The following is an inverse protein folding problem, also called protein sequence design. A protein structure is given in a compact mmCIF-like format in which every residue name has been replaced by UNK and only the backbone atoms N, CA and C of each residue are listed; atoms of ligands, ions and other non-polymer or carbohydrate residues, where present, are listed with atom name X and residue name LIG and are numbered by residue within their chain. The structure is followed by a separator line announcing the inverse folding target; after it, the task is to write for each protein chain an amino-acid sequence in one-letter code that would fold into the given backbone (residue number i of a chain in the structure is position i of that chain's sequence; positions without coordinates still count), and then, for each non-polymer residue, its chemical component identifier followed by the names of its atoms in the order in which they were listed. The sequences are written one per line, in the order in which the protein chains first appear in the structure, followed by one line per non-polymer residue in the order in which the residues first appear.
data_IF_032354836842
#
_entry.id   IF_032354836842
#
_cell.length_a   1.000
_cell.length_b   1.000
_cell.length_c   1.000
_cell.angle_alpha   90.00
_cell.angle_beta   90.00
_cell.angle_gamma   90.00
#
_symmetry.space_group_name_H-M   'P 1'
#
loop_
_entity.id
_entity.type
_entity.pdbx_description
1 polymer ?
#
# COMPACT_ATOMS: atom_id res chain seq x y z
N UNK A 1 31.94 4.29 11.04
CA UNK A 1 30.51 4.54 10.76
C UNK A 1 29.90 5.18 11.29
N UNK A 2 29.14 6.65 11.05
CA UNK A 2 28.42 7.03 12.67
C UNK A 2 27.42 6.31 12.99
N UNK A 3 26.46 6.20 14.07
CA UNK A 3 25.24 6.22 14.38
C UNK A 3 24.37 6.94 13.86
N UNK A 4 22.86 6.05 13.68
CA UNK A 4 22.04 7.27 12.96
C UNK A 4 22.08 8.01 14.28
N UNK A 5 21.22 9.66 13.58
CA UNK A 5 21.10 10.73 14.25
C UNK A 5 19.89 10.60 15.73
N UNK A 6 19.23 11.11 16.41
CA UNK A 6 18.50 11.03 17.07
C UNK A 6 16.74 10.87 16.05
N UNK A 7 16.25 9.98 16.39
CA UNK A 7 14.80 10.01 14.69
C UNK A 7 13.64 10.73 15.24
N UNK A 8 13.54 10.94 16.75
CA UNK A 8 12.65 11.84 17.49
C UNK A 8 12.12 12.89 16.23
N UNK A 9 13.50 13.94 15.91
CA UNK A 9 13.25 14.75 15.50
C UNK A 9 13.55 15.04 13.93
N UNK A 10 13.20 13.22 13.40
CA UNK A 10 13.68 13.53 11.92
C UNK A 10 12.90 11.94 11.27
N UNK A 11 11.85 12.18 11.81
CA UNK A 11 10.54 10.89 11.58
C UNK A 11 9.92 11.58 10.57
N UNK A 12 9.08 10.72 9.75
CA UNK A 12 8.04 11.26 8.63
C UNK A 12 7.21 9.96 8.15
N UNK A 13 5.99 10.68 8.23
CA UNK A 13 5.03 9.62 7.89
C UNK A 13 4.55 9.75 5.93
N UNK A 14 5.28 8.90 5.02
CA UNK A 14 4.24 8.36 3.66
C UNK A 14 2.65 8.90 3.42
N UNK A 15 2.51 9.15 2.86
CA UNK A 15 1.18 8.62 1.76
C UNK A 15 0.97 8.18 0.36
N UNK A 16 -0.04 7.62 0.43
CA UNK A 16 0.41 6.58 -0.99
C UNK A 16 0.57 6.99 -2.15
N UNK A 17 0.18 8.36 -2.08
CA UNK A 17 -0.18 9.86 -3.26
C UNK A 17 1.52 9.88 -3.25
N UNK A 18 2.80 9.75 -2.47
CA UNK A 18 3.78 10.63 -2.12
C UNK A 18 4.26 11.51 -1.72
N UNK A 19 3.25 11.92 -0.85
CA UNK A 19 3.22 13.54 0.14
C UNK A 19 4.39 12.91 1.46
N UNK A 20 5.14 13.19 2.04
CA UNK A 20 5.93 13.32 3.03
C UNK A 20 5.73 14.38 4.15
N UNK A 21 5.47 13.48 5.72
CA UNK A 21 4.88 14.31 6.38
C UNK A 21 5.41 14.67 7.57
N UNK A 22 6.52 15.74 8.01
CA UNK A 22 7.45 15.68 9.33
C UNK A 22 6.23 15.29 10.43
N UNK A 23 7.01 14.21 11.45
CA UNK A 23 6.31 14.26 12.44
C UNK A 23 7.35 14.84 13.81
N UNK A 24 6.38 14.83 14.98
CA UNK A 24 7.57 16.03 15.73
C UNK A 24 7.45 17.66 15.56
N UNK A 25 8.96 17.19 15.83
CA UNK A 25 9.66 18.71 15.22
C UNK A 25 10.73 18.62 14.20
N UNK A 26 10.52 17.60 13.29
CA UNK A 26 11.43 17.14 12.07
C UNK A 26 10.97 18.10 11.29
N UNK A 27 11.92 18.54 10.64
CA UNK A 27 11.91 19.84 9.45
C UNK A 27 11.36 19.22 7.98
N UNK A 28 10.58 20.03 7.51
CA UNK A 28 10.51 19.88 5.98
C UNK A 28 10.99 19.17 4.68
N UNK A 29 11.00 17.59 4.42
CA UNK A 29 11.78 17.10 3.13
C UNK A 29 11.36 17.52 2.23
N UNK A 30 12.31 18.20 1.16
CA UNK A 30 11.36 17.83 -0.25
C UNK A 30 11.34 16.86 -1.14
N UNK A 31 10.52 15.92 -1.68
CA UNK A 31 10.57 14.92 -2.52
C UNK A 31 10.06 15.17 -4.08
N UNK A 32 10.62 14.14 -5.26
CA UNK A 32 10.33 14.13 -5.77
C UNK A 32 9.41 13.25 -6.38
N UNK A 33 8.68 12.45 -5.97
CA UNK A 33 7.66 11.22 -5.48
C UNK A 33 6.06 11.83 -5.34
N UNK A 34 5.56 12.13 -6.10
CA UNK A 34 4.13 12.99 -6.42
C UNK A 34 3.01 11.87 -7.89
N UNK A 35 2.18 11.37 -7.51
CA UNK A 35 1.18 10.08 -7.67
C UNK A 35 -0.13 10.88 -7.39
N UNK A 36 -0.79 12.66 -7.50
CA UNK A 36 -1.77 12.30 -7.00
C UNK A 36 -3.40 11.96 -7.50
N UNK A 37 -4.01 11.29 -6.61
CA UNK A 37 -5.40 10.51 -6.67
C UNK A 37 -5.02 9.07 -6.81
N UNK A 38 -3.84 8.71 -6.41
CA UNK A 38 -3.05 7.23 -6.68
C UNK A 38 -2.44 6.71 -6.12
N UNK A 39 -2.54 5.29 -5.49
CA UNK A 39 -2.33 4.85 -3.81
C UNK A 39 -0.87 3.81 -4.21
N UNK A 40 -0.02 4.34 -4.64
CA UNK A 40 1.22 3.70 -4.90
C UNK A 40 2.62 3.78 -4.50
N UNK A 41 2.61 4.67 -3.44
CA UNK A 41 3.76 4.82 -2.70
C UNK A 41 4.13 3.88 -1.51
N UNK A 42 4.55 2.72 -1.91
CA UNK A 42 4.85 2.11 -0.44
C UNK A 42 5.85 1.54 0.53
N UNK A 43 6.72 2.31 0.09
CA UNK A 43 7.53 2.38 1.31
C UNK A 43 8.61 3.52 1.33
N UNK A 44 9.78 4.36 2.67
CA UNK A 44 10.01 5.07 2.73
C UNK A 44 11.39 4.77 3.90
N UNK A 45 12.75 5.24 3.48
CA UNK A 45 13.77 4.79 3.93
C UNK A 45 14.65 6.45 4.14
N UNK A 46 15.26 6.06 5.22
CA UNK A 46 16.15 7.87 5.37
C UNK A 46 17.42 7.51 5.89
N UNK A 47 18.85 8.07 5.48
CA UNK A 47 19.71 8.01 5.67
C UNK A 47 20.27 7.87 7.09
N UNK A 48 21.26 7.29 7.78
CA UNK A 48 21.30 7.58 9.20
C UNK A 48 21.61 8.86 9.77
N UNK A 49 21.74 10.11 8.88
CA UNK A 49 22.10 11.30 9.04
C UNK A 49 20.68 12.52 9.41
N UNK A 50 19.43 11.46 9.12
CA UNK A 50 18.15 11.87 8.19
C UNK A 50 18.59 13.64 7.63
N UNK A 51 18.85 13.29 6.80
CA UNK A 51 19.72 14.61 5.62
C UNK A 51 18.43 14.49 4.64
N UNK A 52 17.88 13.36 4.40
CA UNK A 52 17.45 12.56 2.82
C UNK A 52 16.95 11.24 2.65
N UNK A 53 16.73 10.73 1.51
CA UNK A 53 16.88 9.08 1.62
C UNK A 53 15.23 8.73 0.25
N UNK A 54 14.69 8.06 0.16
CA UNK A 54 13.63 7.73 -0.87
C UNK A 54 12.53 7.21 -0.64
N UNK A 55 11.63 7.41 -1.16
CA UNK A 55 10.14 6.87 -1.08
C UNK A 55 10.61 5.99 -2.35
N UNK A 56 9.73 5.19 -2.25
CA UNK A 56 8.98 3.42 -3.13
C UNK A 56 8.18 3.35 -3.89
N UNK A 57 7.90 3.46 -4.98
CA UNK A 57 6.20 2.91 -5.59
C UNK A 57 6.52 1.36 -5.47
N UNK A 58 5.07 0.81 -5.72
CA UNK A 58 4.42 -0.64 -5.90
C UNK A 58 5.52 -1.45 -7.03
N UNK A 59 6.08 -0.51 -8.05
CA UNK A 59 6.86 -1.33 -9.23
C UNK A 59 8.19 -1.29 -8.87
N UNK A 60 8.71 -0.77 -7.74
CA UNK A 60 10.17 -0.84 -7.28
C UNK A 60 10.95 0.41 -7.63
N UNK A 61 10.35 1.36 -8.42
CA UNK A 61 11.33 2.49 -8.71
C UNK A 61 11.28 3.55 -7.57
N UNK A 62 12.75 3.94 -7.67
CA UNK A 62 12.60 4.84 -6.28
C UNK A 62 12.64 6.20 -6.46
N UNK A 63 12.32 7.46 -5.49
CA UNK A 63 12.27 8.71 -6.04
C UNK A 63 12.87 9.56 -4.55
N UNK A 64 14.23 10.23 -5.07
CA UNK A 64 14.89 11.41 -4.30
C UNK A 64 14.06 11.74 -2.89
N UNK A 65 14.30 11.97 -1.92
CA UNK A 65 13.93 12.55 -0.25
C UNK A 65 15.09 13.31 -0.09
N UNK A 66 14.92 15.09 0.30
CA UNK A 66 15.92 15.83 1.06
C UNK A 66 17.27 15.79 0.19
N UNK A 67 18.39 15.39 0.19
CA UNK A 67 19.79 15.77 0.26
C UNK A 67 20.00 14.32 -1.08
N UNK A 68 19.01 13.54 -0.97
CA UNK A 68 19.34 12.22 -1.90
C UNK A 68 19.78 12.35 -3.35
N UNK A 69 20.61 11.83 -3.96
CA UNK A 69 20.93 12.03 -5.46
C UNK A 69 20.00 10.72 -5.68
N UNK A 70 19.54 11.02 -7.40
CA UNK A 70 18.50 9.90 -7.91
C UNK A 70 19.67 8.49 -8.16
N UNK A 71 18.87 7.04 -7.83
CA UNK A 71 18.90 6.40 -7.97
C UNK A 71 18.46 5.28 -8.46
N UNK A 72 19.00 3.86 -9.35
CA UNK A 72 17.83 2.87 -9.64
C UNK A 72 18.24 1.47 -8.46
N UNK A 73 17.34 1.14 -8.64
CA UNK A 73 16.69 0.34 -7.74
C UNK A 73 17.27 -1.81 -8.47
N UNK A 74 17.50 -0.93 -9.74
CA UNK A 74 17.62 -2.10 -11.08
C UNK A 74 16.38 -3.63 -11.33
N UNK A 75 15.35 -3.29 -10.62
CA UNK A 75 14.34 -4.02 -10.68
C UNK A 75 12.81 -3.17 -11.06
N UNK A 76 12.14 -3.55 -11.84
CA UNK A 76 11.11 -2.95 -12.13
C UNK A 76 9.66 -3.57 -12.77
N UNK A 77 8.35 -4.02 -11.88
CA UNK A 77 7.47 -4.59 -12.08
C UNK A 77 6.20 -4.34 -12.79
N UNK A 78 5.89 -3.57 -14.04
CA UNK A 78 4.61 -3.14 -15.09
C UNK A 78 4.04 -3.67 -14.39
N UNK A 79 2.83 -3.50 -14.03
CA UNK A 79 1.36 -4.87 -14.13
C UNK A 79 1.55 -5.68 -12.68
N UNK A 80 2.28 -5.70 -11.71
CA UNK A 80 2.73 -6.41 -10.09
C UNK A 80 3.02 -5.30 -9.46
N UNK A 81 2.08 -5.43 -8.30
CA UNK A 81 2.81 -4.97 -7.07
C UNK A 81 3.69 -6.10 -6.55
N UNK A 82 4.96 -5.73 -6.92
CA UNK A 82 5.95 -6.78 -6.29
C UNK A 82 7.04 -5.78 -5.57
N UNK A 83 7.07 -5.17 -5.43
CA UNK A 83 7.91 -4.53 -3.92
C UNK A 83 6.89 -3.92 -2.87
N UNK A 84 7.54 -4.24 -1.99
CA UNK A 84 7.06 -4.30 -0.14
C UNK A 84 8.01 -3.18 0.57
N UNK A 85 9.39 -3.09 0.49
CA UNK A 85 10.11 -2.25 1.63
C UNK A 85 11.33 -2.12 1.30
N UNK A 86 11.69 -0.92 1.60
CA UNK A 86 13.10 -0.35 1.42
C UNK A 86 14.12 -0.20 2.31
N UNK A 87 15.09 -0.45 2.63
CA UNK A 87 16.03 0.06 4.05
C UNK A 87 17.63 0.51 2.99
N UNK A 88 17.80 1.54 3.90
CA UNK A 88 19.02 2.33 3.47
C UNK A 88 19.93 1.39 4.86
N UNK A 89 21.35 0.96 4.57
CA UNK A 89 22.20 0.32 4.92
C UNK A 89 22.61 1.51 6.07
N UNK A 90 23.58 0.65 6.84
CA UNK A 90 24.35 1.45 8.17
C UNK A 90 25.39 3.01 7.82
N UNK A 91 25.96 2.42 6.48
CA UNK A 91 26.93 3.10 5.82
C UNK A 91 26.85 4.17 4.69
N UNK A 92 25.32 3.60 4.90
CA UNK A 92 24.64 5.00 3.47
C UNK A 92 24.65 6.49 3.87
N UNK A 93 24.65 7.48 3.21
CA UNK A 93 24.57 8.69 2.66
C UNK A 93 24.46 9.25 1.31
N UNK A 94 23.68 10.64 1.35
CA UNK A 94 24.12 11.23 -0.12
C UNK A 94 24.75 11.30 -0.83
N UNK A 95 26.02 11.31 -0.42
CA UNK A 95 27.35 10.80 -1.11
C UNK A 95 27.73 9.47 -1.61
N UNK A 96 27.11 8.69 -0.63
CA UNK A 96 27.08 7.03 -1.16
C UNK A 96 26.10 6.51 -1.03
N UNK A 97 24.87 6.79 -1.59
CA UNK A 97 23.74 6.01 -1.09
C UNK A 97 23.87 4.26 -1.72
N UNK A 98 23.81 3.61 -0.27
CA UNK A 98 23.42 2.21 -0.26
C UNK A 98 22.46 1.98 0.41
N UNK A 99 21.07 0.75 -0.55
CA UNK A 99 20.06 0.24 0.21
C UNK A 99 19.77 -1.06 -0.51
N UNK A 100 18.87 -1.72 0.24
CA UNK A 100 17.85 -2.97 -0.28
C UNK A 100 16.56 -2.64 -0.49
N UNK A 101 16.14 -3.15 -1.49
CA UNK A 101 14.51 -3.17 -2.02
C UNK A 101 14.25 -4.70 -1.56
N UNK A 102 12.93 -4.56 -0.82
CA UNK A 102 12.45 -6.26 -0.67
C UNK A 102 11.49 -6.04 -1.79
N UNK A 103 11.09 -7.57 -2.73
CA UNK A 103 9.81 -7.98 -2.77
C UNK A 103 9.01 -8.39 -2.64
N UNK A 104 7.93 -8.65 -2.84
CA UNK A 104 6.56 -9.57 -2.33
C UNK A 104 7.15 -11.40 -1.88
N UNK A 105 7.78 -11.87 -3.13
CA UNK A 105 8.41 -13.25 -3.08
C UNK A 105 9.89 -13.57 -2.54
N UNK A 106 10.29 -12.33 -1.44
CA UNK A 106 11.25 -12.56 -0.37
C UNK A 106 12.81 -12.02 -1.05
N UNK A 107 12.86 -11.58 -2.77
CA UNK A 107 13.76 -11.47 -3.36
C UNK A 107 14.60 -9.77 -2.52
N UNK A 108 15.70 -9.84 -2.47
CA UNK A 108 16.30 -8.99 -2.02
C UNK A 108 17.52 -8.12 -3.12
N UNK A 109 17.13 -7.07 -3.21
CA UNK A 109 17.41 -6.12 -4.61
C UNK A 109 18.85 -5.14 -3.90
N UNK A 110 19.84 -5.19 -3.76
CA UNK A 110 20.59 -4.10 -3.71
C UNK A 110 20.27 -2.87 -4.74
N UNK A 111 20.51 -1.67 -4.18
CA UNK A 111 20.71 -0.54 -5.29
C UNK A 111 21.81 0.86 -4.56
N UNK A 112 22.19 1.54 -5.58
CA UNK A 112 23.53 2.41 -5.18
C UNK A 112 25.08 1.38 -4.97
N UNK A 113 25.72 1.95 -3.95
CA UNK A 113 26.80 0.70 -3.71
C UNK A 113 26.35 0.17 -2.98
N UNK A 114 25.40 -0.48 -2.79
CA UNK A 114 25.08 -1.26 -1.49
C UNK A 114 25.90 -3.29 -2.19
N UNK A 115 26.37 -3.52 -1.69
CA UNK A 115 26.55 -5.11 -2.01
C UNK A 115 25.50 -6.38 -2.09
N UNK A 116 25.59 -7.15 -2.74
CA UNK A 116 24.66 -8.46 -3.30
C UNK A 116 24.36 -9.23 -1.65
N UNK A 117 23.09 -9.28 -1.23
CA UNK A 117 23.27 -10.06 -0.33
C UNK A 117 22.72 -12.09 -0.61
N UNK A 118 23.61 -12.70 -0.07
CA UNK A 118 22.65 -14.22 0.11
C UNK A 118 22.23 -14.86 1.26
N UNK A 119 21.34 -16.00 0.93
CA UNK A 119 21.19 -16.55 1.86
C UNK A 119 19.69 -16.28 2.75
N UNK A 120 19.04 -15.42 2.11
CA UNK A 120 17.47 -14.81 2.25
C UNK A 120 16.55 -16.51 1.33
N UNK A 121 15.28 -16.59 1.89
CA UNK A 121 14.28 -17.77 1.63
C UNK A 121 14.11 -16.84 0.38
N UNK A 122 13.19 -17.34 -0.74
CA UNK A 122 12.22 -16.80 -1.42
C UNK A 122 11.51 -17.98 -1.50
N UNK A 123 9.83 -17.17 -1.61
CA UNK A 123 8.46 -17.60 -1.93
C UNK A 123 7.74 -17.45 -2.83
N UNK A 124 8.00 -17.57 -4.29
CA UNK A 124 7.43 -17.45 -5.88
C UNK A 124 6.14 -17.30 -5.92
N UNK A 125 5.60 -16.66 -6.44
CA UNK A 125 4.05 -16.01 -6.26
C UNK A 125 3.26 -16.37 -4.79
N UNK A 126 4.30 -16.14 -3.89
CA UNK A 126 2.89 -16.52 -2.34
C UNK A 126 2.84 -14.81 -2.11
N UNK A 127 3.93 -14.00 -2.46
CA UNK A 127 3.78 -12.34 -1.61
C UNK A 127 3.72 -12.34 -0.66
N UNK A 128 3.82 -13.04 0.83
CA UNK A 128 4.59 -13.89 1.47
C UNK A 128 5.34 -12.20 2.39
N UNK A 129 6.25 -12.09 1.50
CA UNK A 129 7.28 -10.82 2.20
C UNK A 129 6.68 -9.65 2.97
N UNK A 130 7.13 -9.40 4.05
CA UNK A 130 6.93 -8.16 5.06
C UNK A 130 7.14 -7.51 5.50
N UNK A 131 8.52 -7.25 5.48
CA UNK A 131 9.46 -6.25 6.22
C UNK A 131 11.18 -6.98 6.12
N UNK A 132 12.03 -6.02 5.99
CA UNK A 132 13.42 -6.29 5.73
C UNK A 132 14.72 -5.23 6.50
N UNK A 133 15.47 -6.05 7.45
CA UNK A 133 15.96 -5.41 8.50
C UNK A 133 17.74 -5.65 8.51
N UNK A 134 18.45 -4.45 7.97
CA UNK A 134 19.57 -4.54 8.22
C UNK A 134 20.74 -4.44 9.36
N UNK A 135 21.58 -5.47 9.95
CA UNK A 135 21.94 -5.40 11.20
C UNK A 135 22.80 -3.74 11.55
N UNK A 136 22.67 -3.56 12.70
CA UNK A 136 23.78 -2.12 12.69
C UNK A 136 25.17 -2.45 12.62
N UNK A 137 26.19 -3.16 12.73
CA UNK A 137 27.43 -3.73 13.08
C UNK A 137 27.39 -4.38 11.21
N UNK A 138 26.61 -4.16 10.03
CA UNK A 138 26.79 -4.71 9.13
C UNK A 138 27.89 -3.53 8.20
N UNK A 139 28.18 -4.16 7.30
CA UNK A 139 29.39 -3.22 6.58
C UNK A 139 29.54 -3.49 4.73
N UNK A 140 30.17 -2.90 3.85
CA UNK A 140 30.37 -3.60 2.67
C UNK A 140 31.25 -4.76 2.06
N UNK A 141 31.60 -5.39 3.35
CA UNK A 141 32.29 -6.26 3.41
C UNK A 141 31.58 -7.82 4.02
N UNK A 142 30.75 -7.10 4.93
CA UNK A 142 29.79 -8.23 5.32
C UNK A 142 28.40 -8.10 5.82
N UNK A 143 27.12 -7.76 4.58
CA UNK A 143 26.16 -7.51 5.13
C UNK A 143 25.88 -8.23 5.87
N UNK A 144 24.64 -7.91 6.47
CA UNK A 144 23.99 -9.57 8.31
C UNK A 144 22.78 -8.33 7.53
N UNK A 145 21.68 -9.36 7.70
CA UNK A 145 20.37 -8.69 8.01
C UNK A 145 18.63 -9.94 8.43
N UNK A 146 17.70 -9.57 8.34
CA UNK A 146 16.50 -10.65 8.35
C UNK A 146 15.35 -9.80 7.48
N UNK A 147 14.63 -10.68 6.79
CA UNK A 147 13.25 -10.38 6.73
C UNK A 147 12.94 -11.09 7.39
N UNK A 148 11.25 -10.89 7.15
CA UNK A 148 10.05 -10.92 7.97
C UNK A 148 8.51 -11.60 6.97
N UNK A 149 8.12 -12.94 7.13
CA UNK A 149 7.14 -13.19 6.48
C UNK A 149 5.69 -12.98 7.09
N UNK A 150 4.59 -12.94 6.49
CA UNK A 150 3.26 -12.70 6.78
C UNK A 150 2.52 -13.34 8.16
N UNK A 151 3.31 -14.68 8.39
CA UNK A 151 3.44 -15.76 9.69
C UNK A 151 4.19 -15.35 10.90
N UNK A 152 4.43 -14.39 10.60
CA UNK A 152 5.56 -13.19 12.10
C UNK A 152 7.00 -14.77 11.85
N UNK A 153 7.26 -15.21 11.29
CA UNK A 153 8.99 -15.78 10.80
C UNK A 153 9.74 -14.99 10.45
N UNK A 154 10.97 -14.92 11.40
CA UNK A 154 11.97 -13.78 10.75
C UNK A 154 13.42 -15.04 10.15
N UNK A 155 13.53 -14.51 9.11
CA UNK A 155 14.44 -15.09 8.70
C UNK A 155 16.13 -14.57 8.24
N UNK A 156 16.93 -15.34 8.80
CA UNK A 156 18.17 -14.78 8.96
C UNK A 156 18.79 -14.52 7.57
N UNK A 157 19.88 -13.86 6.74
CA UNK A 157 21.13 -13.61 5.85
C UNK A 157 21.90 -13.23 5.88
N UNK A 158 22.92 -13.20 4.91
CA UNK A 158 24.33 -12.95 5.15
C UNK A 158 24.77 -13.45 6.01
N UNK A 159 24.59 -14.47 6.69
CA UNK A 159 25.54 -15.29 7.49
C UNK A 159 24.62 -14.45 9.21
N UNK A 160 23.85 -13.62 8.82
CA UNK A 160 23.02 -13.47 10.17
C UNK A 160 22.89 -14.79 11.09
N UNK A 161 22.81 -14.82 12.71
CA UNK A 161 22.58 -15.39 13.89
C UNK A 161 20.97 -15.61 13.95
N UNK A 162 20.53 -16.82 13.62
CA UNK A 162 19.46 -17.04 13.65
C UNK A 162 18.40 -16.56 15.03
N UNK A 163 16.92 -15.85 15.44
CA UNK A 163 16.50 -15.55 16.35
C UNK A 163 16.07 -16.53 17.16
N UNK A 164 15.73 -15.70 17.88
CA UNK A 164 15.09 -17.11 18.74
C UNK A 164 13.68 -16.46 19.63
N UNK A 165 12.81 -17.28 19.85
CA UNK A 165 10.85 -16.85 20.43
C UNK A 165 10.58 -15.54 19.53
N UNK A 166 10.58 -15.16 18.31
CA UNK A 166 9.66 -14.87 17.92
C UNK A 166 8.45 -15.15 17.72
N UNK A 167 7.41 -14.16 17.98
CA UNK A 167 5.75 -14.66 17.42
C UNK A 167 5.46 -15.12 16.86
N UNK A 168 4.59 -16.11 16.41
CA UNK A 168 4.22 -17.00 14.91
C UNK A 168 2.75 -16.72 14.90
N UNK A 169 1.86 -16.26 13.93
CA UNK A 169 0.34 -16.36 13.56
C UNK A 169 0.13 -17.57 12.47
N UNK A 170 -1.52 -17.62 12.76
CA UNK A 170 -2.33 -18.54 12.19
C UNK A 170 -2.33 -17.88 10.40
N UNK A 171 -2.43 -17.20 10.29
CA UNK A 171 -2.69 -16.21 8.98
C UNK A 171 -1.77 -14.79 8.76
N UNK A 172 -1.72 -14.26 7.80
CA UNK A 172 -0.27 -13.36 7.23
C UNK A 172 -1.15 -11.44 7.95
N UNK A 173 -0.52 -11.77 8.90
CA UNK A 173 -0.64 -10.61 10.06
C UNK A 173 0.35 -9.69 10.29
N UNK A 174 1.60 -10.24 10.37
CA UNK A 174 2.79 -9.94 10.30
C UNK A 174 3.00 -8.31 9.57
N UNK A 175 3.21 -7.02 9.62
CA UNK A 175 3.56 -5.99 9.50
C UNK A 175 5.23 -5.08 9.49
N UNK A 176 5.85 -5.13 10.45
CA UNK A 176 7.13 -5.10 10.40
C UNK A 176 7.99 -5.53 11.26
N UNK A 177 9.54 -5.64 11.16
CA UNK A 177 10.33 -5.67 12.14
C UNK A 177 11.45 -5.00 12.55
N UNK A 178 11.94 -4.58 13.33
CA UNK A 178 12.89 -3.76 14.17
C UNK A 178 14.00 -4.70 15.04
N UNK A 179 15.36 -4.48 14.67
CA UNK A 179 16.12 -4.69 15.70
C UNK A 179 16.72 -3.74 17.05
N UNK A 180 16.62 -3.97 18.00
CA UNK A 180 17.10 -3.13 19.33
C UNK A 180 18.34 -3.46 19.68
N UNK A 181 19.03 -2.39 20.61
CA UNK A 181 20.31 -2.17 21.06
C UNK A 181 20.54 -3.90 22.40
N UNK A 182 21.14 -4.47 21.96
CA UNK A 182 21.20 -6.08 22.99
C UNK A 182 21.34 -5.64 24.21
N UNK A 183 20.67 -6.52 25.33
CA UNK A 183 21.05 -6.18 26.50
C UNK A 183 22.18 -6.93 27.35
N UNK A 184 22.17 -8.03 26.52
CA UNK A 184 23.20 -8.89 26.65
C UNK A 184 24.42 -9.47 25.48
N UNK A 185 24.26 -8.86 24.44
CA UNK A 185 24.97 -9.96 22.99
C UNK A 185 24.69 -10.66 22.88
N UNK A 186 24.33 -11.70 23.77
CA UNK A 186 23.96 -13.26 23.66
C UNK A 186 23.38 -13.59 22.70
N UNK A 187 22.29 -12.47 22.53
CA UNK A 187 21.09 -13.05 20.85
C UNK A 187 20.89 -11.81 20.63
N UNK A 188 20.01 -12.08 19.02
CA UNK A 188 19.72 -11.06 18.43
C UNK A 188 18.14 -10.59 19.14
N UNK A 189 18.11 -9.47 19.35
CA UNK A 189 16.61 -8.82 19.93
C UNK A 189 16.29 -7.57 19.45
N UNK A 190 14.84 -7.96 19.49
CA UNK A 190 13.94 -7.06 18.82
C UNK A 190 12.72 -7.09 19.00
N UNK A 191 11.41 -6.51 18.06
CA UNK A 191 10.29 -6.70 18.18
C UNK A 191 9.71 -7.05 16.43
N UNK A 192 8.77 -7.62 16.46
CA UNK A 192 7.63 -7.90 15.45
C UNK A 192 6.57 -7.02 15.54
N UNK A 193 5.75 -6.41 14.38
CA UNK A 193 4.58 -5.74 14.36
C UNK A 193 3.37 -6.72 13.93
N UNK A 194 2.21 -6.89 14.41
CA UNK A 194 1.21 -7.31 13.91
C UNK A 194 0.12 -6.26 13.53
N UNK A 195 -1.27 -6.64 12.66
CA UNK A 195 -1.89 -5.90 11.99
C UNK A 195 -2.84 -5.06 13.19
N UNK A 196 -3.10 -5.58 14.14
CA UNK A 196 -4.01 -4.98 15.34
C UNK A 196 -3.25 -3.97 16.49
N UNK A 197 -1.58 -3.79 15.92
CA UNK A 197 -0.53 -2.93 16.91
C UNK A 197 -0.19 -3.49 17.71
N UNK A 198 -0.17 -5.06 17.70
CA UNK A 198 0.44 -6.03 18.98
C UNK A 198 1.82 -6.05 18.70
N UNK A 199 2.90 -5.54 19.45
CA UNK A 199 4.01 -5.76 19.29
C UNK A 199 5.54 -6.62 20.57
N UNK A 200 5.91 -7.60 19.38
CA UNK A 200 5.81 -8.78 20.23
C UNK A 200 7.22 -9.05 20.50
N UNK A 201 7.85 -9.45 21.59
CA UNK A 201 9.48 -9.28 21.38
C UNK A 201 10.33 -10.86 21.25
N UNK A 202 11.02 -10.54 20.78
CA UNK A 202 11.94 -11.89 19.88
C UNK A 202 13.92 -11.73 20.47
N UNK A 203 14.34 -12.99 20.90
CA UNK A 203 15.68 -12.81 21.16
C UNK A 203 16.16 -12.19 22.68
N UNK A 204 15.20 -12.20 23.61
CA UNK A 204 15.08 -11.66 25.13
C UNK A 204 15.20 -10.11 25.00
N UNK A 205 14.78 -9.42 24.37
CA UNK A 205 14.01 -7.68 23.94
C UNK A 205 13.05 -7.85 26.05
N UNK A 206 12.57 -6.95 26.28
CA UNK A 206 11.07 -6.90 27.04
C UNK A 206 10.37 -6.86 26.54
N UNK A 207 9.31 -7.46 27.06
CA UNK A 207 7.94 -6.39 27.10
C UNK A 207 7.80 -5.49 26.99
N UNK A 208 6.81 -4.56 25.64
CA UNK A 208 6.75 -3.07 25.93
C UNK A 208 5.21 -3.11 25.53
N UNK A 209 4.58 -1.81 26.20
CA UNK A 209 3.25 -1.20 25.66
C UNK A 209 3.65 -0.29 24.76
N UNK A 210 2.14 -0.50 23.58
CA UNK A 210 1.76 0.51 22.90
C UNK A 210 0.96 1.06 23.52
N UNK A 211 0.66 2.59 23.09
CA UNK A 211 -0.31 3.73 23.13
C UNK A 211 -1.91 3.51 22.64
N UNK A 212 -1.33 2.38 21.34
CA UNK A 212 -2.53 2.35 21.31
C UNK A 212 -2.71 0.78 20.28
N UNK A 213 -3.88 0.29 20.28
CA UNK A 213 -4.25 -0.96 19.67
C UNK A 213 -5.62 -1.14 19.12
N UNK A 214 -5.62 -1.95 18.14
CA UNK A 214 -6.94 -2.11 17.36
C UNK A 214 -7.48 -4.02 17.14
N UNK A 215 -7.97 -4.38 18.18
CA UNK A 215 -8.18 -6.10 18.33
C UNK A 215 -9.09 -6.46 17.31
N UNK A 216 -8.25 -7.09 16.39
CA UNK A 216 -9.05 -8.04 15.11
C UNK A 216 -9.46 -7.48 14.19
N UNK A 217 -8.79 -6.02 13.90
CA UNK A 217 -8.73 -4.76 13.00
C UNK A 217 -7.41 -4.22 12.03
N UNK A 218 -6.97 -4.73 11.05
CA UNK A 218 -6.15 -4.22 10.21
C UNK A 218 -5.39 -2.82 10.27
N UNK A 219 -4.71 -2.76 10.84
CA UNK A 219 -5.03 -1.19 11.14
C UNK A 219 -3.40 -0.56 10.97
N UNK A 220 -2.56 -1.29 11.94
CA UNK A 220 -0.81 -0.96 12.00
C UNK A 220 -0.41 -1.33 11.01
N UNK A 221 0.33 -0.24 10.58
CA UNK A 221 1.38 -0.49 9.37
C UNK A 221 2.73 -0.70 8.72
N UNK A 222 3.31 -0.12 10.10
CA UNK A 222 4.83 -0.45 9.91
C UNK A 222 5.52 0.24 11.32
N UNK A 223 6.04 0.23 11.81
CA UNK A 223 7.03 0.57 13.21
C UNK A 223 8.31 0.64 13.23
N UNK A 224 9.12 2.04 13.40
CA UNK A 224 10.33 2.47 13.52
C UNK A 224 10.60 2.37 14.75
N UNK A 225 12.11 1.65 15.48
CA UNK A 225 12.77 2.13 16.55
C UNK A 225 13.09 3.43 16.87
N UNK A 226 12.93 3.78 18.22
CA UNK A 226 13.95 5.03 18.51
C UNK A 226 15.44 5.07 18.73
N UNK A 227 15.99 5.71 17.85
CA UNK A 227 17.13 5.76 17.95
C UNK A 227 18.32 5.66 19.04
N UNK A 228 17.17 6.56 19.83
CA UNK A 228 18.54 6.79 21.14
C UNK A 228 17.36 6.19 22.21
N UNK A 229 17.24 5.23 21.90
CA UNK A 229 16.21 4.07 22.96
C UNK A 229 17.32 3.40 23.84
N UNK A 230 17.59 3.41 25.13
CA UNK A 230 18.40 2.28 25.53
C UNK A 230 18.00 0.59 25.41
N UNK A 231 18.76 0.13 25.52
CA UNK A 231 18.99 -1.84 25.63
C UNK A 231 18.03 -2.15 26.63
N UNK A 232 18.19 -1.19 27.92
CA UNK A 232 17.04 -1.51 29.22
C UNK A 232 15.78 -1.08 29.07
N UNK A 233 15.43 -0.17 28.04
CA UNK A 233 14.47 0.89 27.92
C UNK A 233 14.24 1.52 26.19
N UNK A 234 13.76 -0.27 25.41
CA UNK A 234 13.49 0.32 24.09
C UNK A 234 12.02 0.59 24.06
N UNK A 235 11.98 1.23 22.84
CA UNK A 235 10.64 2.27 22.45
C UNK A 235 10.88 2.36 20.92
N UNK A 236 9.96 3.13 20.25
CA UNK A 236 10.11 3.38 19.21
C UNK A 236 8.72 4.08 18.96
N UNK A 237 8.05 3.98 17.47
CA UNK A 237 6.55 3.96 17.05
C UNK A 237 5.77 3.31 16.03
N UNK A 238 4.57 3.61 16.32
CA UNK A 238 3.77 2.83 14.95
C UNK A 238 3.26 3.51 14.17
N UNK A 239 3.04 3.31 12.94
CA UNK A 239 2.20 4.16 11.87
C UNK A 239 0.79 3.19 11.90
N UNK A 240 -0.22 3.94 12.47
CA UNK A 240 -1.55 3.37 11.46
C UNK A 240 -2.31 4.03 10.45
N UNK A 241 -3.14 3.23 9.62
CA UNK A 241 -3.46 3.72 8.15
C UNK A 241 -4.05 5.29 7.89
N UNK A 242 -4.18 5.74 9.13
CA UNK A 242 -4.65 6.78 8.90
C UNK A 242 -3.77 7.79 9.02
N UNK A 243 -2.67 7.77 9.52
CA UNK A 243 -1.28 8.94 9.27
C UNK A 243 -1.42 8.80 11.03
N UNK A 244 -1.76 8.50 11.60
CA UNK A 244 -1.60 8.77 13.13
C UNK A 244 -0.33 7.96 13.79
N UNK A 245 0.24 8.50 14.83
CA UNK A 245 1.98 7.42 15.06
C UNK A 245 1.68 7.84 16.47
N UNK A 246 1.50 6.06 16.90
CA UNK A 246 1.56 5.76 18.20
C UNK A 246 3.09 5.13 18.89
N UNK A 247 3.58 5.63 20.03
CA UNK A 247 4.49 5.33 20.98
C UNK A 247 4.36 4.14 21.44
N UNK A 248 5.46 3.33 21.14
CA UNK A 248 5.47 2.09 22.21
C UNK A 248 7.01 2.14 23.18
N UNK A 249 6.55 1.43 23.93
CA UNK A 249 7.91 1.38 25.18
C UNK A 249 8.49 2.60 25.60
N UNK A 250 9.44 3.34 25.60
CA UNK A 250 10.23 4.08 26.15
C UNK A 250 9.81 5.68 25.37
N UNK A 251 9.61 5.46 23.88
CA UNK A 251 9.70 6.85 23.34
C UNK A 251 8.56 7.37 23.57
N UNK A 252 8.70 9.01 23.42
CA UNK A 252 8.04 10.02 23.98
C UNK A 252 6.81 9.92 22.81
N UNK A 253 5.59 10.07 23.05
CA UNK A 253 4.67 10.94 22.34
C UNK A 253 5.40 12.01 21.03
N UNK A 254 4.74 11.83 19.81
CA UNK A 254 4.72 12.56 18.62
C UNK A 254 3.67 12.61 17.80
N UNK A 255 3.57 13.83 17.09
CA UNK A 255 2.19 13.66 16.02
C UNK A 255 2.69 13.75 14.50
N UNK A 256 2.42 13.40 13.77
CA UNK A 256 2.55 14.01 12.31
C UNK A 256 2.10 15.30 12.25
N UNK A 257 2.14 15.76 10.94
CA UNK A 257 1.88 17.26 10.48
C UNK A 257 0.11 16.82 9.94
N UNK A 258 0.15 15.64 9.43
CA UNK A 258 -0.83 15.55 8.03
C UNK A 258 -1.71 14.06 8.90
N UNK A 259 -2.87 13.68 8.72
CA UNK A 259 -3.37 12.78 9.06
C UNK A 259 -4.76 12.96 8.44
N UNK A 260 -5.67 11.42 8.37
CA UNK A 260 -6.62 11.24 7.41
C UNK A 260 -8.20 10.38 8.08
N UNK A 261 -8.23 10.88 8.90
CA UNK A 261 -9.26 10.24 10.02
C UNK A 261 -10.06 9.60 8.89
N UNK A 262 -10.22 7.86 9.42
CA UNK A 262 -11.17 6.88 8.53
C UNK A 262 -11.35 7.17 6.85
N UNK A 263 -9.37 7.49 6.83
CA UNK A 263 -9.06 7.14 5.16
C UNK A 263 -7.82 6.32 5.01
N UNK A 264 -7.81 5.23 4.64
CA UNK A 264 -6.73 4.85 4.35
C UNK A 264 -5.80 4.85 3.35
N UNK A 265 -5.09 5.61 3.66
CA UNK A 265 -4.11 6.11 2.89
C UNK A 265 -2.11 6.67 3.23
N UNK A 266 -2.21 6.34 4.55
CA UNK A 266 -1.04 6.22 5.05
C UNK A 266 0.21 5.06 4.85
N UNK A 267 1.01 4.82 3.89
CA UNK A 267 1.91 3.83 3.23
C UNK A 267 3.17 3.55 3.93
N UNK A 268 4.17 4.15 4.91
CA UNK A 268 4.95 4.16 5.47
C UNK A 268 5.88 4.88 6.59
N UNK A 269 6.59 4.39 7.83
CA UNK A 269 7.10 5.47 8.47
C UNK A 269 8.43 5.52 8.84
N UNK A 270 9.37 6.45 9.04
CA UNK A 270 10.77 6.07 8.63
C UNK A 270 11.40 7.56 9.46
N UNK A 271 12.03 6.96 10.48
CA UNK A 271 13.53 7.97 10.82
C UNK A 271 14.69 7.50 10.44
N UNK A 272 15.49 8.69 10.63
CA UNK A 272 16.93 9.25 10.19
C UNK A 272 17.20 7.34 10.69
N UNK A 273 18.11 6.71 9.73
CA UNK A 273 18.80 5.19 9.73
C UNK A 273 17.84 4.43 9.73
N UNK A 274 16.23 3.88 9.41
CA UNK A 274 15.32 3.70 9.89
C UNK A 274 14.79 3.87 8.47
N UNK A 275 13.77 2.55 7.99
CA UNK A 275 12.62 2.43 6.76
C UNK A 275 11.73 2.05 7.09
N UNK A 276 10.68 2.15 6.86
CA UNK A 276 9.17 1.27 6.86
C UNK A 276 8.34 1.47 5.95
N UNK A 277 7.78 0.45 5.33
CA UNK A 277 6.72 0.39 4.27
C UNK A 277 5.33 -0.66 4.16
N UNK A 278 4.72 -0.58 3.49
CA UNK A 278 3.44 -1.15 3.86
C UNK A 278 2.65 -1.18 2.29
N UNK A 279 1.95 -2.07 1.81
CA UNK A 279 1.08 -2.10 0.37
C UNK A 279 0.14 -2.31 0.81
N UNK A 280 -1.14 -1.88 -0.41
CA UNK A 280 -2.50 -2.07 -0.48
C UNK A 280 -2.78 -3.56 0.02
N UNK A 281 -3.98 -4.29 0.35
CA UNK A 281 -4.50 -5.43 0.39
C UNK A 281 -5.32 -6.05 -1.27
N UNK A 282 -5.10 -6.72 -0.93
CA UNK A 282 -6.39 -8.13 -2.01
C UNK A 282 -7.31 -7.38 -1.26
N UNK A 283 -7.78 -8.07 -0.02
CA UNK A 283 -9.05 -7.41 0.31
C UNK A 283 -9.55 -6.28 1.45
N UNK A 284 -10.47 -5.14 0.81
CA UNK A 284 -9.87 -3.67 1.49
C UNK A 284 -11.04 -3.74 2.68
N UNK A 285 -10.30 -2.78 4.06
CA UNK A 285 -12.06 -2.68 4.77
C UNK A 285 -13.29 -2.13 4.20
N UNK A 286 -13.88 -2.23 5.17
CA UNK A 286 -15.34 -1.55 4.42
C UNK A 286 -15.50 0.01 4.52
N UNK A 287 -15.29 0.76 3.27
CA UNK A 287 -14.68 1.70 3.10
C UNK A 287 -16.07 2.70 2.70
N UNK A 288 -17.40 3.60 3.61
CA UNK A 288 -18.53 4.20 3.18
C UNK A 288 -18.06 5.29 2.12
N UNK A 289 -17.21 5.67 1.33
CA UNK A 289 -17.13 6.96 0.26
C UNK A 289 -18.70 7.22 -0.24
N UNK A 290 -19.37 8.12 -0.48
CA UNK A 290 -20.23 8.78 -0.85
C UNK A 290 -20.32 10.31 -0.68
N UNK A 291 -20.62 11.06 -1.74
CA UNK A 291 -20.77 12.44 -1.86
C UNK A 291 -22.12 13.11 -2.89
N UNK A 292 -21.68 14.18 -3.71
CA UNK A 292 -22.93 14.78 -3.87
C UNK A 292 -23.31 13.92 -5.53
N UNK A 293 -22.26 13.39 -6.00
CA UNK A 293 -22.69 12.22 -7.43
C UNK A 293 -23.35 10.81 -6.99
N UNK A 294 -22.49 10.71 -5.67
CA UNK A 294 -23.12 8.61 -5.62
C UNK A 294 -22.18 8.34 -4.60
N UNK A 295 -22.72 6.96 -4.39
CA UNK A 295 -21.25 6.29 -3.57
C UNK A 295 -20.67 5.29 -4.56
N UNK A 296 -19.25 5.18 -3.80
CA UNK A 296 -18.26 5.04 -4.49
C UNK A 296 -18.17 3.22 -3.56
N UNK A 297 -17.89 2.63 -5.09
CA UNK A 297 -17.90 0.88 -4.68
C UNK A 297 -16.70 -0.13 -5.10
N UNK A 298 -15.57 -0.13 -4.72
CA UNK A 298 -14.82 -1.22 -4.66
C UNK A 298 -15.20 -2.28 -4.56
N UNK A 299 -14.51 -2.63 -5.80
CA UNK A 299 -14.88 -4.50 -5.67
C UNK A 299 -14.26 -5.96 -4.51
N UNK A 300 -13.39 -4.99 -4.42
CA UNK A 300 -12.48 -5.70 -3.35
C UNK A 300 -12.85 -5.47 -1.52
N UNK A 301 -13.73 -4.64 -1.28
CA UNK A 301 -14.24 -4.38 0.08
C UNK A 301 -14.42 -5.43 0.70
N UNK A 302 -14.29 -5.88 1.66
CA UNK A 302 -14.76 -7.23 2.33
C UNK A 302 -16.44 -7.53 2.57
N UNK A 303 -17.22 -6.19 2.63
CA UNK A 303 -18.54 -6.36 2.89
C UNK A 303 -19.58 -6.82 1.48
N UNK A 304 -18.44 -7.10 0.51
CA UNK A 304 -19.20 -7.63 -0.53
C UNK A 304 -17.88 -8.51 -1.53
N UNK A 305 -16.93 -8.14 -1.52
CA UNK A 305 -15.65 -8.96 -2.26
C UNK A 305 -16.03 -10.60 -2.42
N UNK A 306 -16.01 -11.36 -1.16
CA UNK A 306 -16.24 -12.68 -1.13
C UNK A 306 -17.63 -13.02 -1.45
N UNK A 307 -18.68 -12.50 -2.41
CA UNK A 307 -20.19 -12.60 -2.61
C UNK A 307 -19.75 -13.36 -3.64
N UNK A 308 -20.99 -14.52 -4.66
CA UNK A 308 -20.43 -14.53 -5.88
C UNK A 308 -21.06 -14.02 -6.73
N UNK A 309 -20.61 -13.96 -7.67
CA UNK A 309 -21.03 -13.23 -9.43
C UNK A 309 -21.91 -14.41 -9.79
N UNK A 310 -22.65 -14.55 -10.02
CA UNK A 310 -23.77 -15.57 -10.53
C UNK A 310 -23.06 -16.81 -10.44
N UNK A 311 -22.87 -17.55 -8.80
CA UNK A 311 -22.80 -18.65 -8.71
C UNK A 311 -21.28 -19.04 -8.89
N UNK A 312 -20.44 -18.37 -9.56
CA UNK A 312 -19.30 -18.53 -10.50
C UNK A 312 -17.96 -18.23 -9.53
N UNK A 313 -17.66 -16.82 -9.44
CA UNK A 313 -16.71 -16.61 -8.54
C UNK A 313 -16.43 -15.07 -8.06
N UNK A 314 -15.96 -15.05 -6.92
CA UNK A 314 -16.42 -13.90 -6.02
C UNK A 314 -16.25 -12.78 -6.69
N UNK A 315 -16.79 -11.11 -6.26
CA UNK A 315 -16.83 -10.20 -6.74
C UNK A 315 -15.19 -9.48 -6.55
N UNK A 316 -14.77 -9.50 -5.92
CA UNK A 316 -13.20 -8.93 -5.61
C UNK A 316 -12.45 -9.61 -7.17
N UNK A 317 -12.87 -10.66 -7.86
CA UNK A 317 -12.24 -10.93 -8.53
C UNK A 317 -12.33 -10.92 -9.84
N UNK A 318 -13.65 -10.66 -10.47
CA UNK A 318 -14.59 -10.45 -11.44
C UNK A 318 -15.27 -9.35 -11.79
N UNK A 319 -15.75 -8.69 -10.33
CA UNK A 319 -16.46 -7.86 -10.15
C UNK A 319 -16.99 -6.32 -10.32
N UNK A 320 -15.78 -5.34 -11.19
CA UNK A 320 -15.34 -4.78 -12.01
C UNK A 320 -16.97 -4.05 -12.04
N UNK A 321 -17.03 -4.45 -13.51
CA UNK A 321 -19.16 -4.19 -13.75
C UNK A 321 -20.03 -4.05 -12.90
N UNK A 322 -19.83 -5.34 -12.19
CA UNK A 322 -21.07 -5.15 -10.83
C UNK A 322 -20.90 -3.96 -10.05
N UNK A 323 -19.67 -3.45 -9.60
CA UNK A 323 -18.83 -2.34 -8.70
C UNK A 323 -19.74 -1.19 -9.11
N UNK A 324 -19.70 -1.10 -10.62
CA UNK A 324 -19.49 -0.10 -11.68
C UNK A 324 -21.23 0.34 -11.57
N UNK A 325 -22.39 -1.06 -12.26
CA UNK A 325 -23.04 -0.74 -11.84
C UNK A 325 -23.90 -0.47 -10.88
N UNK A 326 -23.58 -1.03 -9.36
CA UNK A 326 -24.09 -0.21 -8.12
C UNK A 326 -23.74 1.04 -7.82
N UNK A 327 -22.54 1.83 -8.22
CA UNK A 327 -22.17 2.91 -8.28
C UNK A 327 -23.52 3.99 -9.18
N UNK A 328 -23.23 3.12 -10.15
CA UNK A 328 -24.63 3.88 -11.54
C UNK A 328 -26.11 3.65 -10.38
N UNK A 329 -26.44 2.77 -10.16
CA UNK A 329 -27.61 2.89 -8.92
C UNK A 329 -27.50 3.67 -8.07
N UNK A 330 -26.38 4.45 -7.18
CA UNK A 330 -26.52 4.89 -5.96
C UNK A 330 -26.74 6.31 -6.73
N UNK A 331 -26.08 6.61 -7.79
CA UNK A 331 -26.32 8.05 -8.37
C UNK A 331 -27.41 8.15 -8.93
N UNK A 332 -28.34 7.34 -9.51
CA UNK A 332 -30.02 7.55 -9.68
C UNK A 332 -30.47 6.98 -8.35
N UNK A 333 -30.14 7.49 -6.86
CA UNK A 333 -30.67 7.44 -5.81
C UNK A 333 -30.97 5.90 -5.25
N UNK A 334 -30.64 5.42 -6.21
CA UNK A 334 -30.69 3.35 -5.22
C UNK A 334 -29.81 2.96 -4.18
N UNK A 335 -29.84 3.77 -3.08
CA UNK A 335 -29.18 4.04 -1.97
C UNK A 335 -28.69 2.53 -1.34
N UNK A 336 -29.63 1.41 -1.23
CA UNK A 336 -29.54 0.32 -1.06
C UNK A 336 -29.18 -0.95 -2.46
N UNK A 337 -28.90 -0.53 -2.95
CA UNK A 337 -28.30 -1.54 -3.96
C UNK A 337 -26.83 -1.41 -4.25
N UNK A 338 -25.76 -2.71 -3.65
CA UNK A 338 -24.21 -2.87 -3.28
C UNK A 338 -24.33 -3.75 -4.34
N UNK A 339 -22.83 -3.61 -4.92
CA UNK A 339 -21.85 -5.12 -5.60
C UNK A 339 -22.93 -6.45 -4.91
N UNK A 340 -22.52 -6.62 -3.90
CA UNK A 340 -23.72 -8.19 -3.44
C UNK A 340 -24.61 -8.60 -3.59
N UNK A 341 -25.77 -7.10 -3.81
CA UNK A 341 -27.06 -7.37 -3.92
C UNK A 341 -27.03 -7.82 -5.43
N UNK A 342 -26.21 -6.88 -6.24
CA UNK A 342 -26.50 -7.33 -7.36
C UNK A 342 -25.58 -8.64 -8.36
N UNK A 343 -24.45 -8.85 -7.41
CA UNK A 343 -23.79 -10.20 -7.62
C UNK A 343 -25.32 -11.58 -7.24
N UNK A 344 -25.82 -11.02 -6.44
CA UNK A 344 -26.76 -12.18 -5.86
C UNK A 344 -28.25 -12.34 -6.93
N UNK A 345 -28.34 -11.77 -7.91
CA UNK A 345 -29.16 -11.61 -9.07
C UNK A 345 -28.45 -12.91 -10.43
N UNK A 346 -28.93 -14.04 -9.55
CA UNK A 346 -27.85 -15.17 -10.92
C UNK A 346 -28.08 -15.44 -12.02
N UNK A 347 -29.26 -15.17 -11.96
CA UNK A 347 -30.51 -14.83 -13.48
C UNK A 347 -29.91 -13.57 -14.93
N UNK A 348 -28.80 -12.96 -13.80
CA UNK A 348 -28.36 -11.46 -14.79
C UNK A 348 -26.69 -11.67 -15.31
N UNK A 349 -26.85 -13.49 -14.95
CA UNK A 349 -25.43 -13.98 -15.39
C UNK A 349 -25.29 -14.89 -15.80
N UNK A 350 -24.21 -15.25 -17.07
CA UNK A 350 -23.96 -16.30 -17.57
C UNK A 350 -23.20 -17.45 -16.91
N UNK A 351 -22.58 -18.31 -17.26
CA UNK A 351 -22.05 -19.35 -16.27
C UNK A 351 -20.74 -19.10 -16.36
N UNK A 352 -20.18 -18.09 -16.68
CA UNK A 352 -19.11 -16.95 -16.29
C UNK A 352 -18.64 -16.37 -15.87
N UNK A 353 -19.92 -15.76 -15.16
CA UNK A 353 -20.05 -14.28 -14.68
C UNK A 353 -20.04 -13.25 -15.26
N UNK A 354 -20.52 -13.16 -16.63
CA UNK A 354 -20.46 -12.21 -17.57
C UNK A 354 -21.92 -12.16 -17.71
N UNK A 355 -22.65 -10.49 -16.90
CA UNK A 355 -23.59 -9.84 -17.06
C UNK A 355 -23.84 -9.28 -18.03
N UNK A 356 -25.84 -9.90 -18.51
CA UNK A 356 -26.40 -9.85 -19.22
C UNK A 356 -27.01 -8.49 -19.80
N UNK A 357 -26.73 -7.94 -21.11
CA UNK A 357 -27.29 -6.26 -21.14
C UNK A 357 -28.76 -6.32 -20.72
N UNK A 358 -29.95 -7.01 -20.33
CA UNK A 358 -31.37 -7.17 -19.96
C UNK A 358 -30.82 -6.56 -18.22
N UNK A 359 -29.88 -6.63 -17.89
CA UNK A 359 -29.77 -6.60 -16.29
C UNK A 359 -29.01 -5.44 -16.28
N UNK A 360 -28.39 -4.64 -17.07
CA UNK A 360 -27.54 -3.04 -17.30
C UNK A 360 -29.21 -2.57 -17.07
N UNK A 361 -30.49 -2.32 -17.50
CA UNK A 361 -31.37 -1.44 -17.45
C UNK A 361 -32.26 -1.47 -15.94
N UNK A 362 -31.38 0.19 -15.40
CA UNK A 362 -32.05 0.72 -14.15
C UNK A 362 -33.29 1.18 -14.44
N UNK A 363 -34.06 0.74 -13.41
CA UNK A 363 -35.76 0.95 -13.41
C UNK A 363 -36.03 2.76 -13.48
N UNK A 364 -36.83 3.22 -14.24
CA UNK A 364 -37.12 4.97 -14.88
C UNK A 364 -35.92 5.24 -15.55
N UNK A 365 -34.71 5.00 -16.04
CA UNK A 365 -33.87 5.06 -16.90
C UNK A 365 -33.77 4.55 -18.15
N UNK A 366 -32.75 4.64 -18.98
CA UNK A 366 -32.58 4.42 -20.71
C UNK A 366 -31.56 4.03 -20.37
N UNK A 367 -30.87 2.65 -20.92
CA UNK A 367 -29.40 2.38 -21.15
C UNK A 367 -29.16 2.44 -22.56
N UNK A 368 -27.89 3.02 -22.91
CA UNK A 368 -27.80 3.09 -24.17
C UNK A 368 -26.04 2.30 -24.46
N UNK A 369 -25.80 0.95 -24.88
CA UNK A 369 -24.66 0.05 -25.11
C UNK A 369 -23.84 0.91 -26.52
N UNK A 370 -22.56 0.95 -26.43
CA UNK A 370 -22.14 1.21 -28.16
C UNK A 370 -20.81 0.22 -27.57
N UNK A 371 -20.57 0.02 -29.00
CA UNK A 371 -18.93 -0.95 -29.20
C UNK A 371 -18.30 -0.01 -29.78
N UNK A 372 -16.89 0.10 -29.70
CA UNK A 372 -16.09 1.14 -29.99
C UNK A 372 -16.66 2.81 -30.20
N UNK A 373 -16.65 2.84 -28.39
CA UNK A 373 -17.83 4.23 -29.35
C UNK A 373 -16.53 5.31 -29.34
N UNK A 374 -17.36 6.25 -30.54
CA UNK A 374 -16.24 7.73 -30.34
C UNK A 374 -16.27 8.50 -29.07
N UNK A 375 -14.99 9.09 -29.00
CA UNK A 375 -14.53 9.63 -27.66
C UNK A 375 -15.27 11.13 -27.51
N UNK A 376 -16.38 11.63 -28.87
CA UNK A 376 -17.03 12.97 -28.68
C UNK A 376 -18.20 12.61 -28.11
N UNK A 377 -18.55 11.34 -28.48
CA UNK A 377 -20.08 10.30 -28.10
C UNK A 377 -19.91 10.19 -26.49
N UNK A 378 -18.81 9.83 -25.91
CA UNK A 378 -19.03 9.61 -24.59
C UNK A 378 -18.51 11.28 -23.91
N UNK A 379 -18.01 11.89 -24.45
CA UNK A 379 -17.78 13.41 -23.98
C UNK A 379 -19.09 13.83 -23.97
N UNK A 380 -20.08 13.64 -24.96
CA UNK A 380 -21.31 14.29 -24.62
C UNK A 380 -22.40 13.95 -23.61
N UNK A 381 -22.07 12.68 -23.50
CA UNK A 381 -23.40 12.48 -22.32
C UNK A 381 -22.79 12.47 -21.01
N UNK A 382 -21.40 12.47 -21.05
CA UNK A 382 -20.92 13.01 -19.56
C UNK A 382 -20.86 14.54 -19.44
N UNK A 383 -21.11 15.55 -20.29
CA UNK A 383 -21.60 16.71 -20.60
C UNK A 383 -23.16 16.89 -20.07
N UNK A 384 -23.78 16.34 -20.38
CA UNK A 384 -25.63 16.08 -20.29
C UNK A 384 -25.35 15.59 -18.56
N UNK A 385 -24.19 15.09 -17.91
CA UNK A 385 -24.78 14.71 -16.14
C UNK A 385 -24.87 13.27 -16.34
N UNK A 386 -25.07 13.03 -17.68
CA UNK A 386 -24.95 11.01 -17.61
C UNK A 386 -23.78 10.49 -17.47
N UNK A 387 -23.92 9.32 -16.18
CA UNK A 387 -23.23 8.32 -15.91
C UNK A 387 -22.51 7.42 -17.18
N UNK A 388 -21.25 6.89 -17.55
CA UNK A 388 -21.19 6.32 -18.79
C UNK A 388 -19.99 5.30 -17.78
N UNK A 389 -20.28 4.16 -17.92
CA UNK A 389 -19.29 2.76 -17.29
C UNK A 389 -18.99 2.53 -18.97
N UNK A 390 -17.28 2.23 -18.62
CA UNK A 390 -16.90 1.77 -20.34
C UNK A 390 -15.64 0.86 -19.69
N UNK A 391 -15.84 0.05 -21.01
CA UNK A 391 -15.04 -1.45 -20.56
C UNK A 391 -13.55 -1.56 -21.71
N UNK A 392 -13.01 -1.55 -21.01
CA UNK A 392 -11.34 -1.56 -21.84
C UNK A 392 -10.26 -2.80 -21.88
N UNK A 393 -9.91 -2.88 -22.93
CA UNK A 393 -9.18 -4.46 -22.67
C UNK A 393 -7.53 -3.99 -21.62
N UNK A 394 -6.87 -5.43 -21.18
CA UNK A 394 -5.75 -4.93 -20.72
C UNK A 394 -4.53 -5.74 -21.52
N UNK A 395 -3.60 -5.13 -21.37
CA UNK A 395 -2.31 -5.74 -22.27
C UNK A 395 -2.02 -6.89 -21.88
N UNK A 396 -1.48 -7.61 -20.88
CA UNK A 396 -1.89 -8.79 -20.34
C UNK A 396 -2.82 -9.65 -20.45
N UNK A 397 -3.73 -9.25 -21.27
CA UNK A 397 -5.17 -10.30 -21.44
C UNK A 397 -6.67 -9.69 -20.57
N UNK A 398 -7.31 -10.49 -20.78
CA UNK A 398 -8.48 -9.57 -20.20
C UNK A 398 -9.34 -8.43 -20.46
N UNK A 399 -10.33 -8.01 -19.51
CA UNK A 399 -10.75 -6.40 -19.32
C UNK A 399 -10.93 -5.59 -18.12
N UNK A 400 -11.48 -4.32 -18.22
CA UNK A 400 -11.64 -3.91 -16.73
C UNK A 400 -12.29 -3.24 -17.33
N UNK A 401 -13.62 -2.64 -16.45
CA UNK A 401 -14.95 -1.77 -16.46
C UNK A 401 -14.65 -0.81 -15.22
N UNK A 402 -14.75 0.17 -15.41
CA UNK A 402 -14.49 1.72 -14.78
C UNK A 402 -15.74 2.85 -15.12
N UNK A 403 -16.66 2.96 -14.16
CA UNK A 403 -17.76 3.94 -14.27
C UNK A 403 -17.33 5.38 -14.38
N UNK A 404 -17.79 6.32 -15.57
CA UNK A 404 -17.02 7.59 -15.74
C UNK A 404 -17.95 8.79 -15.36
N UNK A 405 -18.02 9.80 -14.48
CA UNK A 405 -18.38 10.37 -13.67
C UNK A 405 -18.61 11.49 -14.31
N UNK A 406 -17.78 12.38 -14.38
CA UNK A 406 -17.88 13.80 -15.62
C UNK A 406 -16.54 13.87 -16.76
N UNK A 407 -16.76 14.71 -17.36
CA UNK A 407 -15.78 15.57 -18.04
C UNK A 407 -14.75 15.61 -16.91
N UNK A 408 -13.32 15.93 -17.36
CA UNK A 408 -12.10 16.76 -16.72
C UNK A 408 -11.63 17.21 -17.88
N UNK A 409 -11.79 18.68 -18.11
CA UNK A 409 -10.98 19.55 -19.40
C UNK A 409 -11.53 18.72 -20.64
N UNK A 410 -10.84 19.12 -21.73
CA UNK A 410 -11.09 18.62 -22.52
C UNK A 410 -10.78 17.50 -23.62
N UNK A 411 -9.58 16.96 -22.40
CA UNK A 411 -9.09 15.41 -22.99
C UNK A 411 -8.98 14.24 -22.38
N UNK A 412 -9.60 14.13 -20.83
CA UNK A 412 -9.71 13.30 -19.78
C UNK A 412 -11.06 13.78 -18.97
N UNK A 413 -11.70 12.35 -18.04
CA UNK A 413 -12.42 12.23 -17.47
C UNK A 413 -12.21 12.16 -16.39
N UNK A 414 -13.28 12.31 -15.42
CA UNK A 414 -13.20 12.38 -13.68
C UNK A 414 -14.03 10.50 -14.13
N UNK A 415 -13.03 9.61 -13.06
CA UNK A 415 -13.67 8.06 -12.90
C UNK A 415 -13.71 7.60 -11.71
N UNK A 416 -14.56 6.79 -11.16
CA UNK A 416 -14.71 5.60 -10.49
C UNK A 416 -13.91 4.82 -10.85
N UNK A 417 -12.79 4.21 -10.15
CA UNK A 417 -12.35 2.64 -10.42
C UNK A 417 -12.77 1.84 -9.72
N UNK A 418 -13.31 0.73 -9.99
CA UNK A 418 -13.95 -0.26 -8.89
C UNK A 418 -12.83 -1.11 -8.68
N UNK A 419 -11.60 -1.29 -9.10
CA UNK A 419 -10.76 -2.02 -8.39
C UNK A 419 -9.47 -1.05 -7.16
N UNK A 420 -9.17 -0.30 -7.76
CA UNK A 420 -7.77 0.50 -7.17
C UNK A 420 -8.67 1.26 -6.31
N UNK A 421 -7.90 0.97 -4.93
CA UNK A 421 -7.85 1.39 -3.57
C UNK A 421 -8.17 2.81 -3.80
N UNK A 422 -8.90 3.76 -2.59
CA UNK A 422 -8.92 5.28 -2.94
C UNK A 422 -9.53 5.98 -4.39
N UNK A 423 -9.94 5.18 -5.41
CA UNK A 423 -9.95 5.42 -6.72
C UNK A 423 -11.19 6.21 -7.05
N UNK A 424 -12.07 7.02 -6.15
CA UNK A 424 -13.01 7.65 -6.40
C UNK A 424 -12.57 9.07 -7.14
N UNK A 425 -13.32 9.61 -7.84
CA UNK A 425 -13.45 10.54 -8.73
C UNK A 425 -11.64 10.90 -9.18
N UNK A 426 -11.27 10.16 -9.91
CA UNK A 426 -10.06 10.05 -10.41
C UNK A 426 -10.01 11.02 -11.64
N UNK A 427 -8.79 11.15 -11.95
CA UNK A 427 -8.40 10.83 -13.77
C UNK A 427 -8.50 9.96 -14.60
N UNK A 428 -9.17 9.55 -15.18
CA UNK A 428 -9.12 9.04 -16.92
C UNK A 428 -7.79 8.49 -17.06
N UNK A 429 -6.93 9.56 -16.80
CA UNK A 429 -5.83 9.59 -17.43
C UNK A 429 -4.60 9.33 -16.67
N UNK A 430 -5.30 8.85 -15.82
CA UNK A 430 -4.27 8.42 -14.16
C UNK A 430 -3.79 7.15 -14.15
N UNK A 431 -5.16 6.48 -14.29
CA UNK A 431 -5.47 5.21 -13.45
C UNK A 431 -4.22 4.17 -13.89
N UNK A 432 -4.35 3.49 -12.81
CA UNK A 432 -3.29 2.66 -12.62
C UNK A 432 -2.79 1.16 -13.34
N UNK A 433 -3.41 0.68 -13.99
CA UNK A 433 -3.34 -0.10 -15.33
C UNK A 433 -2.89 0.67 -16.32
N UNK A 434 -1.74 -0.11 -17.15
CA UNK A 434 -1.39 0.20 -19.16
C UNK A 434 -3.00 -0.18 -19.47
N UNK A 435 -3.70 1.47 -19.69
CA UNK A 435 -5.11 0.64 -20.26
C UNK A 435 -5.48 0.42 -22.19
N UNK A 436 -5.32 -0.54 -22.60
CA UNK A 436 -5.93 -0.71 -24.00
C UNK A 436 -6.95 -0.15 -24.31
N UNK A 437 -7.29 0.03 -25.45
CA UNK A 437 -8.35 0.83 -26.10
C UNK A 437 -9.28 0.46 -25.58
N UNK A 438 -10.41 1.72 -25.06
CA UNK A 438 -12.24 1.24 -24.92
C UNK A 438 -12.46 0.94 -26.15
N UNK A 439 -13.14 -0.46 -25.96
CA UNK A 439 -13.85 -1.50 -26.94
C UNK A 439 -15.64 -1.02 -26.46
N UNK A 440 -16.43 -0.54 -25.41
CA UNK A 440 -17.27 -0.40 -25.00
C UNK A 440 -17.51 0.62 -24.26
N UNK A 441 -18.89 1.22 -24.37
CA UNK A 441 -19.51 2.32 -23.14
C UNK A 441 -20.96 1.90 -23.58
N UNK A 442 -21.40 2.08 -21.83
CA UNK A 442 -22.80 2.09 -21.37
C UNK A 442 -23.15 3.38 -20.66
N UNK A 443 -24.23 4.21 -21.44
CA UNK A 443 -25.12 5.03 -20.87
C UNK A 443 -26.01 5.07 -20.42
N UNK A 444 -26.23 5.92 -18.98
CA UNK A 444 -27.49 5.82 -18.77
C UNK A 444 -28.26 7.47 -18.86
N UNK A 445 -29.53 7.73 -19.10
CA UNK A 445 -30.23 8.26 -19.06
C UNK A 445 -31.73 8.57 -18.42
#
# INVERSE_FOLDING_TARGET
MLSPVDNQNHLYVLDGWGGLHPVGASPALSTSATWPTKDIAYGLALFPDGTGGYVMDGWGKLHPVGSAPAVDSGVYWPQWIGAREIVLAPWSSSATPSGYLLDADGGIHPFGGAPQVSGNPTWPGQGTARGLVITPNSTPLAVMGYTLDGFGDVHPFGGARSVVANARFEGDVARGIVLTAGRNGLFVQGYTLDYSGGIHPFGGAPAVTSSASWPGQDMADSLVAWTKATSDSPGGWVLDRHGDVHAWGSAPAVRASQTWPGWDIARGLAGAGSGGGSTERLILEGQPTSDGWGSYFNQRDVRWASADVGDTFPVWKIGCLVSDLAMVYSHFGYRFVSPATIAAHSSWFDGRGAIFNSALNIPGHKTIIVRNPDPSWIRAHLAAGHPVIVGMNLPAGGTHFVTLTGTKGTSDYWTNDPWEQNAMHVPFSGDWFTRGPIYEAIAFI
#
